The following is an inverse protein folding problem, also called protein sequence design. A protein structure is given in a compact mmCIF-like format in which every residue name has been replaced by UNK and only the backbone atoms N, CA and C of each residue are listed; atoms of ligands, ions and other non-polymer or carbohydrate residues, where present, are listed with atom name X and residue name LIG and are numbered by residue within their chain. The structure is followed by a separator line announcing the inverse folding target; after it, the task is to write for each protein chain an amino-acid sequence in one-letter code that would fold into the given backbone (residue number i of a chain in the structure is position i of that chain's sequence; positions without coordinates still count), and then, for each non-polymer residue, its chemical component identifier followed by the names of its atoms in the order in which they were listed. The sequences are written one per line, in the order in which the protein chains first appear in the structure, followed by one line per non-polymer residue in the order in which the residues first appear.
data_IF_235041441623
#
_entry.id   IF_235041441623
#
_cell.length_a   1.000
_cell.length_b   1.000
_cell.length_c   1.000
_cell.angle_alpha   90.00
_cell.angle_beta   90.00
_cell.angle_gamma   90.00
#
_symmetry.space_group_name_H-M   'P 1'
#
loop_
_entity.id
_entity.type
_entity.pdbx_description
1 polymer ?
#
# COMPACT_ATOMS: atom_id res chain seq x y z
N UNK A 1 -3.68 64.99 43.77
CA UNK A 1 -3.94 63.95 44.26
C UNK A 1 -3.86 62.60 43.47
N UNK A 2 -3.06 61.85 42.54
CA UNK A 2 -2.35 60.91 43.31
C UNK A 2 -3.04 59.63 42.41
N UNK A 3 -2.35 58.68 41.85
CA UNK A 3 -1.51 57.29 42.01
C UNK A 3 -2.23 56.30 42.47
N UNK A 4 -2.02 55.72 41.93
CA UNK A 4 -1.37 54.72 41.01
C UNK A 4 -2.30 52.81 41.33
N UNK A 5 -1.78 51.75 40.87
CA UNK A 5 -1.51 50.37 40.87
C UNK A 5 -2.56 49.37 40.61
N UNK A 6 -2.48 48.56 39.49
CA UNK A 6 -2.40 47.26 39.33
C UNK A 6 -3.78 46.30 39.51
N UNK A 7 -4.00 45.47 38.66
CA UNK A 7 -3.33 44.63 38.31
C UNK A 7 -3.47 43.44 36.88
N UNK A 8 -2.36 42.87 35.69
CA UNK A 8 -2.33 42.08 34.63
C UNK A 8 -3.01 41.06 35.04
N UNK A 9 -3.72 40.26 34.14
CA UNK A 9 -3.58 38.72 33.81
C UNK A 9 -4.14 38.23 32.65
N UNK A 10 -3.47 37.87 31.34
CA UNK A 10 -3.91 37.59 30.69
C UNK A 10 -3.18 37.65 29.18
N UNK A 11 -1.91 36.96 28.93
CA UNK A 11 -0.96 37.16 27.82
C UNK A 11 -0.24 36.26 28.20
N UNK A 12 -0.45 35.04 28.28
CA UNK A 12 0.62 33.82 28.39
C UNK A 12 -0.01 32.41 27.35
N UNK A 13 0.73 32.81 26.25
CA UNK A 13 -0.17 31.54 25.25
C UNK A 13 0.98 31.65 24.09
N UNK A 14 1.60 32.89 24.00
CA UNK A 14 2.10 32.77 22.54
C UNK A 14 3.39 32.73 22.81
N UNK A 15 4.15 32.93 23.78
CA UNK A 15 5.67 33.19 24.44
C UNK A 15 7.09 32.08 24.19
N UNK A 16 5.87 30.79 24.45
CA UNK A 16 6.28 29.35 25.34
C UNK A 16 6.67 28.76 24.05
N UNK A 17 6.42 29.23 22.60
CA UNK A 17 7.07 28.00 21.72
C UNK A 17 8.16 29.38 20.31
N UNK A 18 8.24 30.14 20.67
CA UNK A 18 9.37 31.29 20.85
C UNK A 18 10.75 30.87 21.21
N UNK A 19 10.80 30.89 22.63
CA UNK A 19 11.59 30.39 23.75
C UNK A 19 12.36 29.38 22.89
N UNK A 20 11.52 28.16 23.03
CA UNK A 20 12.20 27.17 22.00
C UNK A 20 12.99 27.31 20.88
N UNK A 21 13.08 28.25 20.31
CA UNK A 21 13.79 28.41 19.22
C UNK A 21 15.28 29.19 19.36
N UNK A 22 15.69 29.46 20.31
CA UNK A 22 16.60 29.97 20.61
C UNK A 22 18.28 29.21 21.12
N UNK A 23 18.26 28.22 21.17
CA UNK A 23 18.68 27.16 22.33
C UNK A 23 19.55 26.73 20.94
N UNK A 24 19.69 26.61 19.53
CA UNK A 24 20.33 25.82 18.72
C UNK A 24 20.48 27.20 17.54
N UNK A 25 20.62 28.51 17.43
CA UNK A 25 21.07 29.34 16.37
C UNK A 25 22.73 29.19 16.05
N UNK A 26 22.94 28.85 14.91
CA UNK A 26 24.62 29.04 14.36
C UNK A 26 24.82 30.55 14.98
N UNK A 27 26.44 30.21 15.33
CA UNK A 27 26.52 31.92 15.59
C UNK A 27 26.67 33.06 14.73
N UNK A 28 25.90 32.49 13.21
CA UNK A 28 26.21 33.46 12.10
C UNK A 28 24.67 34.13 12.53
N UNK A 29 23.89 34.39 13.56
CA UNK A 29 22.82 34.92 13.58
C UNK A 29 22.76 35.76 14.20
N UNK A 30 23.86 36.50 14.99
CA UNK A 30 23.78 37.09 16.39
C UNK A 30 24.11 38.87 16.04
N UNK A 31 24.33 38.93 14.22
CA UNK A 31 25.00 39.97 13.63
C UNK A 31 24.12 41.07 13.31
N UNK A 32 23.11 40.41 13.26
CA UNK A 32 21.51 41.69 12.17
C UNK A 32 21.06 42.33 13.05
N UNK A 33 20.97 42.55 13.93
CA UNK A 33 20.39 43.22 14.47
C UNK A 33 20.76 44.87 15.23
N UNK A 34 21.40 45.07 14.23
CA UNK A 34 21.59 46.73 14.49
C UNK A 34 21.78 47.62 13.14
N UNK A 35 20.53 48.34 12.72
CA UNK A 35 20.39 49.79 12.23
C UNK A 35 19.60 49.77 11.75
N UNK A 36 18.35 50.74 12.48
CA UNK A 36 17.22 51.45 12.15
C UNK A 36 16.72 52.72 13.45
N UNK A 37 17.38 53.19 13.90
CA UNK A 37 17.13 54.19 14.93
C UNK A 37 17.61 55.43 13.93
N UNK A 38 16.78 56.29 12.80
CA UNK A 38 17.45 57.51 12.38
C UNK A 38 16.17 58.48 12.96
N UNK A 39 16.69 59.40 13.13
CA UNK A 39 15.43 60.25 13.54
C UNK A 39 14.29 60.93 12.86
N UNK A 40 13.58 61.37 13.54
CA UNK A 40 12.42 62.46 13.40
C UNK A 40 12.80 63.52 13.45
N UNK A 41 12.79 64.47 12.44
CA UNK A 41 12.77 66.34 12.45
C UNK A 41 12.00 66.54 11.12
N UNK A 42 10.86 67.70 11.24
CA UNK A 42 10.50 67.96 9.88
C UNK A 42 10.52 69.41 9.42
N UNK A 43 10.16 69.12 8.24
CA UNK A 43 9.82 70.94 8.05
C UNK A 43 9.35 70.83 6.08
N UNK A 44 8.07 71.49 5.82
CA UNK A 44 7.31 71.37 4.80
C UNK A 44 7.49 72.39 3.69
N UNK A 45 7.18 72.54 2.21
CA UNK A 45 7.00 73.40 1.24
C UNK A 45 6.62 72.60 0.21
N UNK A 46 5.77 73.22 -0.53
CA UNK A 46 4.44 72.48 -1.60
C UNK A 46 5.32 73.16 -3.06
N UNK A 47 5.07 72.21 -3.83
CA UNK A 47 4.18 72.02 -5.56
C UNK A 47 4.08 70.93 -6.42
N UNK A 48 3.08 70.84 -7.32
CA UNK A 48 2.99 70.29 -8.03
C UNK A 48 3.08 68.72 -8.35
N UNK A 49 2.27 68.19 -8.88
CA UNK A 49 1.92 67.09 -9.82
C UNK A 49 2.03 67.19 -10.89
N UNK A 50 2.46 66.14 -12.07
CA UNK A 50 2.18 65.25 -11.45
C UNK A 50 3.25 64.07 -12.26
N UNK A 51 3.70 62.60 -11.15
CA UNK A 51 3.81 61.57 -12.05
C UNK A 51 3.68 60.57 -11.06
N UNK A 52 2.66 59.44 -11.30
CA UNK A 52 2.39 58.15 -10.72
C UNK A 52 3.60 56.98 -10.72
N UNK A 53 4.47 57.54 -9.75
CA UNK A 53 5.47 56.49 -10.18
C UNK A 53 4.84 55.44 -8.84
N UNK A 54 4.62 54.03 -9.67
CA UNK A 54 4.79 52.86 -9.01
C UNK A 54 5.35 52.83 -7.81
N UNK A 55 4.97 52.83 -7.05
CA UNK A 55 5.85 51.99 -5.33
C UNK A 55 6.57 50.62 -5.68
N UNK A 56 7.51 50.79 -5.01
CA UNK A 56 8.25 49.19 -5.10
C UNK A 56 7.38 47.99 -4.95
N UNK A 57 7.54 47.29 -5.66
CA UNK A 57 6.51 45.80 -5.39
C UNK A 57 7.30 45.42 -3.94
N UNK A 58 7.12 45.75 -2.71
CA UNK A 58 7.46 45.12 -1.67
C UNK A 58 7.02 44.06 -1.02
N UNK A 59 5.35 44.25 -1.34
CA UNK A 59 4.90 42.90 -0.55
C UNK A 59 4.72 41.00 -1.13
N UNK A 60 5.25 41.54 -2.48
CA UNK A 60 4.90 40.39 -2.78
C UNK A 60 6.50 39.01 -2.78
N UNK A 61 7.10 39.88 -2.76
CA UNK A 61 8.53 39.29 -2.41
C UNK A 61 8.93 38.46 -1.30
N UNK A 62 8.25 39.38 -0.08
CA UNK A 62 8.21 38.53 1.09
C UNK A 62 7.68 37.66 1.12
N UNK A 63 6.78 37.65 0.72
CA UNK A 63 5.50 36.54 0.59
C UNK A 63 5.85 35.52 -0.05
N UNK A 64 6.84 35.29 -1.16
CA UNK A 64 7.38 34.32 -1.93
C UNK A 64 8.72 33.80 -1.13
N UNK A 65 9.26 34.19 -0.50
CA UNK A 65 10.12 33.91 0.77
C UNK A 65 9.73 32.99 1.82
N UNK A 66 8.51 33.25 2.19
CA UNK A 66 7.73 32.07 3.30
C UNK A 66 6.63 31.47 2.60
N UNK A 67 6.54 31.44 1.49
CA UNK A 67 5.55 30.24 0.53
C UNK A 67 5.88 29.18 0.18
N UNK A 68 6.98 28.43 0.46
CA UNK A 68 7.14 26.94 0.69
C UNK A 68 6.87 26.81 2.05
N UNK A 69 7.57 27.63 2.96
CA UNK A 69 7.33 27.33 4.54
C UNK A 69 5.88 27.51 5.50
N UNK A 70 4.97 28.13 4.31
CA UNK A 70 3.92 28.58 4.77
C UNK A 70 2.77 27.10 4.06
N UNK A 71 3.11 26.43 3.02
CA UNK A 71 2.55 25.53 2.36
C UNK A 71 3.03 24.16 3.05
N UNK A 72 4.32 24.20 3.16
CA UNK A 72 4.52 23.20 4.01
C UNK A 72 3.91 22.96 5.69
N UNK A 73 4.08 23.43 6.23
CA UNK A 73 3.67 24.06 7.41
C UNK A 73 1.86 23.82 8.01
N UNK A 74 1.54 23.83 6.84
CA UNK A 74 0.08 24.21 6.16
C UNK A 74 -0.68 22.64 6.41
N UNK A 75 0.25 21.34 5.62
CA UNK A 75 -0.15 20.49 5.13
C UNK A 75 1.02 19.71 6.24
N UNK A 76 1.78 19.59 7.06
CA UNK A 76 2.56 18.54 7.55
C UNK A 76 2.91 18.97 8.87
N UNK A 77 2.70 20.24 9.47
CA UNK A 77 2.96 20.68 11.01
C UNK A 77 4.50 21.06 10.91
N UNK A 78 4.36 21.73 12.40
CA UNK A 78 6.00 22.23 12.61
C UNK A 78 7.52 21.47 12.35
N UNK A 79 7.19 20.06 12.51
CA UNK A 79 8.27 19.21 12.87
C UNK A 79 9.19 19.06 11.47
N UNK A 80 10.00 20.17 11.16
CA UNK A 80 10.81 19.95 9.82
C UNK A 80 12.40 19.79 10.21
N UNK A 81 12.74 19.83 9.36
CA UNK A 81 14.40 20.81 9.60
C UNK A 81 14.31 22.24 9.14
N UNK A 82 15.12 22.95 10.01
CA UNK A 82 15.43 24.34 9.61
C UNK A 82 15.35 25.10 8.25
N UNK A 83 14.63 25.33 7.43
CA UNK A 83 14.89 26.02 6.01
C UNK A 83 14.70 27.31 6.71
N UNK A 84 15.99 27.88 5.84
CA UNK A 84 16.22 29.52 5.55
C UNK A 84 15.18 30.24 4.78
N UNK A 85 14.76 31.10 5.13
CA UNK A 85 13.79 31.84 4.40
C UNK A 85 13.86 33.16 3.20
N UNK A 86 14.63 32.92 2.75
CA UNK A 86 15.43 33.85 1.80
C UNK A 86 16.06 33.06 0.56
N UNK A 87 16.69 33.69 -0.26
CA UNK A 87 17.25 33.62 -1.72
C UNK A 87 18.25 32.55 -1.46
N UNK A 88 18.46 31.49 -2.90
CA UNK A 88 19.49 30.16 -2.54
C UNK A 88 20.66 30.72 -2.96
N UNK A 89 20.91 31.88 -3.34
CA UNK A 89 22.95 32.50 -3.33
C UNK A 89 22.89 33.06 -1.95
N UNK A 90 21.64 33.64 -0.88
CA UNK A 90 21.80 33.85 0.08
C UNK A 90 22.63 32.64 1.04
N UNK A 91 21.61 31.53 0.76
CA UNK A 91 21.79 30.32 1.56
C UNK A 91 23.17 29.64 1.27
N UNK A 92 23.65 29.68 0.42
CA UNK A 92 24.93 29.32 -0.64
C UNK A 92 25.89 30.20 0.45
N UNK A 93 26.00 31.46 0.42
CA UNK A 93 27.12 32.23 1.12
C UNK A 93 26.84 31.78 2.85
N UNK A 94 25.91 31.67 3.33
CA UNK A 94 25.99 31.21 4.71
C UNK A 94 26.42 29.83 5.00
N UNK A 95 25.95 29.12 3.97
CA UNK A 95 27.17 27.30 4.22
C UNK A 95 28.41 27.60 4.07
N UNK A 96 29.05 28.58 3.03
CA UNK A 96 30.44 28.49 2.86
C UNK A 96 31.37 29.71 4.18
N UNK A 97 30.60 30.07 4.68
CA UNK A 97 31.08 31.03 5.72
C UNK A 97 30.89 29.60 7.36
N UNK A 98 30.02 29.06 7.08
CA UNK A 98 29.38 27.97 8.33
C UNK A 98 31.09 27.00 8.27
N UNK A 99 31.16 26.64 7.00
CA UNK A 99 31.71 25.26 5.93
C UNK A 99 30.63 24.29 6.24
N UNK A 100 29.84 24.15 5.99
CA UNK A 100 28.59 23.23 5.88
C UNK A 100 28.07 23.21 4.46
N UNK A 101 27.30 22.21 3.91
CA UNK A 101 26.66 21.87 3.00
C UNK A 101 25.72 22.67 2.82
N UNK A 102 24.61 22.58 1.31
CA UNK A 102 23.20 22.59 1.51
C UNK A 102 22.55 21.55 1.09
N UNK A 103 21.57 21.60 2.20
CA UNK A 103 19.79 20.92 1.75
C UNK A 103 19.64 21.60 0.73
N UNK A 104 19.54 21.27 -0.55
CA UNK A 104 18.07 21.77 -1.47
C UNK A 104 16.98 21.10 -0.97
N UNK A 105 16.16 21.31 -1.09
CA UNK A 105 14.61 20.67 -0.94
C UNK A 105 14.04 21.62 -2.33
N UNK A 106 13.12 20.64 -3.31
CA UNK A 106 12.28 21.00 -4.41
C UNK A 106 11.30 19.88 -3.50
N UNK A 107 10.20 21.29 -3.21
CA UNK A 107 8.49 20.86 -2.51
C UNK A 107 7.92 20.55 -3.75
N UNK A 108 7.12 19.57 -4.50
CA UNK A 108 5.84 19.72 -5.12
C UNK A 108 4.40 18.99 -3.95
N UNK A 109 3.69 19.23 -3.76
CA UNK A 109 2.52 18.79 -2.71
C UNK A 109 1.81 17.79 -3.86
N UNK A 110 1.69 18.20 -4.86
CA UNK A 110 0.47 17.50 -5.68
C UNK A 110 1.13 15.80 -6.06
N UNK A 111 2.76 15.48 -5.71
CA UNK A 111 3.33 14.60 -5.99
C UNK A 111 2.81 13.42 -5.25
N UNK A 112 2.34 12.29 -5.21
CA UNK A 112 2.35 11.28 -4.51
C UNK A 112 2.86 11.00 -3.14
N UNK A 113 4.27 10.84 -3.95
CA UNK A 113 5.06 10.64 -2.74
C UNK A 113 5.77 11.70 -1.38
N UNK A 114 5.08 12.99 -2.32
CA UNK A 114 5.60 13.82 -1.26
C UNK A 114 4.96 13.73 0.28
N UNK A 115 3.96 13.44 0.58
CA UNK A 115 3.28 13.21 1.82
C UNK A 115 4.02 12.56 3.00
N UNK A 116 3.88 11.51 2.40
CA UNK A 116 4.60 10.17 3.27
C UNK A 116 6.34 10.74 3.21
N UNK A 117 6.78 11.15 2.41
CA UNK A 117 8.65 11.28 2.76
C UNK A 117 9.00 12.59 3.52
N UNK A 118 7.78 13.79 3.50
CA UNK A 118 7.59 14.79 4.17
C UNK A 118 7.38 14.54 6.15
N UNK A 119 6.22 13.67 6.06
CA UNK A 119 5.79 13.26 7.61
C UNK A 119 6.56 12.12 8.17
N UNK A 120 7.15 11.17 7.75
CA UNK A 120 7.83 10.29 7.71
C UNK A 120 9.39 10.20 7.56
N UNK A 121 9.95 10.78 6.49
CA UNK A 121 11.48 10.76 6.63
C UNK A 121 11.98 12.25 7.06
N UNK A 122 11.76 13.73 6.63
CA UNK A 122 11.80 14.74 6.48
C UNK A 122 11.38 15.47 7.91
N UNK A 123 10.45 14.76 8.21
CA UNK A 123 9.59 15.59 9.80
C UNK A 123 10.50 14.39 10.72
N UNK A 124 11.08 13.09 10.49
CA UNK A 124 11.46 12.36 11.65
C UNK A 124 12.68 13.13 12.46
N UNK A 125 12.65 12.71 13.95
CA UNK A 125 13.15 13.92 14.59
C UNK A 125 14.80 13.47 14.37
N UNK A 126 15.37 11.89 14.05
CA UNK A 126 16.80 11.33 13.28
C UNK A 126 16.80 12.49 12.44
N UNK A 127 16.31 12.75 11.04
CA UNK A 127 16.26 13.58 10.23
C UNK A 127 16.38 15.08 10.64
N UNK A 128 16.03 15.40 11.74
CA UNK A 128 15.66 17.04 11.62
C UNK A 128 16.90 17.23 12.70
N UNK A 129 17.72 16.24 13.19
CA UNK A 129 18.79 16.92 14.17
C UNK A 129 19.57 16.37 13.32
N UNK A 130 20.32 15.06 12.77
CA UNK A 130 21.21 15.47 11.83
C UNK A 130 21.31 16.52 10.70
N UNK A 131 20.46 16.86 10.24
CA UNK A 131 20.34 18.27 9.05
C UNK A 131 20.79 19.20 9.27
N UNK A 132 20.07 19.59 11.34
CA UNK A 132 20.53 20.95 11.76
C UNK A 132 21.90 21.29 11.73
N UNK A 133 22.94 19.49 12.78
CA UNK A 133 24.21 19.37 12.73
C UNK A 133 24.97 19.65 11.65
N UNK A 134 24.51 19.32 10.27
CA UNK A 134 25.45 18.73 9.42
C UNK A 134 25.38 19.83 7.85
N UNK A 135 23.91 19.97 7.79
CA UNK A 135 23.36 21.38 6.90
C UNK A 135 23.24 22.63 6.96
N UNK A 136 23.05 23.63 5.93
CA UNK A 136 22.21 25.10 5.56
C UNK A 136 21.16 24.35 5.06
N UNK A 137 19.92 24.80 5.54
CA UNK A 137 18.87 24.03 4.43
C UNK A 137 17.90 24.76 3.90
N UNK A 138 17.87 24.82 2.57
CA UNK A 138 16.56 25.48 1.74
C UNK A 138 15.50 24.91 1.43
N UNK A 139 14.55 25.34 1.05
CA UNK A 139 13.59 24.76 0.52
C UNK A 139 12.44 25.76 -0.10
N UNK A 140 12.14 25.33 -1.28
CA UNK A 140 11.15 26.05 -2.33
C UNK A 140 10.15 25.30 -2.83
N UNK A 141 9.06 25.89 -3.33
CA UNK A 141 7.98 25.16 -4.24
C UNK A 141 8.80 25.27 -5.90
N UNK A 142 7.88 23.54 -5.93
CA UNK A 142 8.74 23.34 -7.81
C UNK A 142 7.96 24.13 -8.88
N UNK A 143 6.67 24.69 -8.74
CA UNK A 143 5.76 25.26 -9.41
C UNK A 143 5.83 26.78 -9.29
N UNK A 144 6.84 27.57 -8.40
CA UNK A 144 6.47 28.89 -8.29
C UNK A 144 7.74 29.27 -7.74
N UNK A 145 7.90 30.64 -7.45
CA UNK A 145 9.13 31.38 -6.86
C UNK A 145 10.60 30.87 -7.50
N UNK A 146 12.10 31.03 -6.79
CA UNK A 146 13.05 30.65 -6.93
C UNK A 146 13.24 29.07 -7.38
N UNK A 147 12.39 28.00 -6.65
CA UNK A 147 12.64 26.35 -6.71
C UNK A 147 11.92 26.49 -8.69
N UNK A 148 10.64 27.39 -9.36
CA UNK A 148 10.14 26.85 -10.93
C UNK A 148 11.55 27.15 -11.81
N UNK A 149 12.57 28.70 -11.37
CA UNK A 149 13.67 28.61 -11.82
C UNK A 149 14.77 27.90 -11.82
N UNK A 150 15.31 27.01 -10.94
CA UNK A 150 16.13 25.70 -10.32
C UNK A 150 15.39 24.58 -11.27
N UNK A 151 14.27 24.72 -11.73
CA UNK A 151 13.54 22.86 -11.71
C UNK A 151 14.31 22.42 -13.12
N UNK A 152 14.21 23.15 -14.05
CA UNK A 152 15.24 22.99 -15.42
C UNK A 152 16.74 22.65 -15.39
N UNK A 153 17.25 23.54 -14.56
CA UNK A 153 18.38 22.98 -14.54
C UNK A 153 19.02 21.86 -14.06
N UNK A 154 18.18 21.57 -12.60
CA UNK A 154 17.95 20.26 -11.69
C UNK A 154 17.65 19.17 -12.40
N UNK A 155 16.63 19.33 -13.41
CA UNK A 155 15.73 18.30 -13.78
C UNK A 155 15.48 17.00 -12.86
N UNK A 156 14.95 17.43 -11.82
CA UNK A 156 14.60 16.36 -11.09
C UNK A 156 13.53 15.06 -11.58
N UNK A 157 13.83 13.80 -11.64
CA UNK A 157 13.40 13.04 -12.14
C UNK A 157 11.94 12.41 -11.47
N UNK A 158 11.62 12.87 -10.32
CA UNK A 158 10.54 12.56 -9.24
C UNK A 158 10.22 13.47 -8.39
N UNK A 159 9.57 13.83 -7.26
CA UNK A 159 9.19 14.27 -6.37
C UNK A 159 9.25 13.39 -5.15
N UNK A 160 9.32 13.66 -3.90
CA UNK A 160 10.29 15.30 -3.63
C UNK A 160 11.43 14.96 -3.78
N UNK A 161 12.11 15.60 -4.82
CA UNK A 161 13.75 16.15 -5.02
C UNK A 161 14.34 17.00 -4.06
N UNK A 162 16.10 16.11 -3.50
CA UNK A 162 16.75 16.61 -2.47
C UNK A 162 17.89 16.60 -3.33
N UNK A 163 18.70 17.75 -3.44
CA UNK A 163 19.89 17.63 -3.72
C UNK A 163 20.90 18.53 -2.36
N UNK A 164 22.37 17.77 -2.65
CA UNK A 164 23.15 18.01 -1.94
C UNK A 164 23.96 19.08 -2.66
N UNK A 165 24.49 20.31 -1.93
CA UNK A 165 25.07 21.63 -2.72
C UNK A 165 26.51 21.49 -2.39
N UNK A 166 27.67 21.49 -2.64
CA UNK A 166 28.25 22.22 -1.88
C UNK A 166 28.84 23.56 -2.19
N UNK A 167 28.94 24.44 -1.22
CA UNK A 167 30.21 26.01 -1.77
C UNK A 167 30.82 25.64 -2.57
N UNK A 168 31.61 25.58 -3.48
CA UNK A 168 32.60 26.05 -4.45
C UNK A 168 34.21 25.73 -3.71
N UNK A 169 34.37 24.46 -3.29
CA UNK A 169 35.86 24.85 -2.66
C UNK A 169 36.40 23.23 -2.91
N UNK A 170 37.46 22.93 -3.71
CA UNK A 170 37.55 21.73 -4.33
C UNK A 170 38.01 20.62 -3.77
N UNK A 171 38.32 20.84 -2.30
CA UNK A 171 38.44 19.75 -1.14
C UNK A 171 37.31 19.13 -1.06
N UNK A 172 35.95 19.91 -0.91
CA UNK A 172 34.55 19.31 -0.57
C UNK A 172 34.13 19.16 -1.13
N UNK A 173 34.14 19.32 -2.87
CA UNK A 173 33.73 18.16 -4.07
C UNK A 173 34.49 16.76 -4.36
N UNK A 174 35.65 17.08 -3.65
CA UNK A 174 36.65 15.96 -3.58
C UNK A 174 36.05 14.90 -3.05
N UNK A 175 36.06 15.37 -1.50
CA UNK A 175 35.54 14.12 -0.47
C UNK A 175 34.24 13.76 -0.74
N UNK A 176 33.14 14.57 -1.02
CA UNK A 176 31.56 14.17 -1.54
C UNK A 176 31.94 12.96 -2.66
N UNK A 177 32.23 13.66 -3.72
CA UNK A 177 32.90 12.63 -4.76
C UNK A 177 33.32 11.11 -4.60
N UNK A 178 33.98 11.51 -3.88
CA UNK A 178 34.42 9.96 -3.31
C UNK A 178 33.70 8.70 -2.18
N UNK A 179 33.35 10.15 -1.49
CA UNK A 179 32.08 9.38 -0.71
C UNK A 179 30.57 8.72 -1.12
N UNK A 180 30.66 9.60 -2.28
CA UNK A 180 29.11 8.95 -3.22
C UNK A 180 30.10 7.56 -4.13
N UNK A 181 31.41 7.58 -4.61
CA UNK A 181 31.87 6.37 -5.28
C UNK A 181 31.77 5.40 -4.27
N UNK A 182 32.23 5.60 -3.25
CA UNK A 182 32.55 4.27 -1.98
C UNK A 182 30.97 4.28 -1.63
N UNK A 183 30.69 4.69 -1.26
CA UNK A 183 29.06 4.49 -0.58
C UNK A 183 28.09 3.93 -1.30
N UNK A 184 28.15 5.24 -2.83
CA UNK A 184 27.16 4.88 -3.85
C UNK A 184 26.62 3.15 -3.75
N UNK A 185 27.49 2.23 -4.24
CA UNK A 185 27.27 0.90 -4.91
C UNK A 185 26.29 0.46 -3.65
N UNK A 186 26.58 0.51 -2.40
CA UNK A 186 25.52 -0.34 -1.25
C UNK A 186 24.02 0.49 -1.66
N UNK A 187 23.37 1.57 -2.26
CA UNK A 187 22.33 2.16 -2.32
C UNK A 187 21.65 1.71 -3.57
N UNK A 188 23.00 1.74 -4.43
CA UNK A 188 22.44 1.26 -5.62
C UNK A 188 21.94 -0.59 -5.81
N UNK A 189 22.48 -0.90 -5.40
CA UNK A 189 22.56 -2.44 -5.36
C UNK A 189 20.99 -2.97 -4.63
N UNK A 190 21.13 -2.40 -3.74
CA UNK A 190 19.33 -2.17 -2.86
C UNK A 190 18.31 -2.08 -4.18
N UNK A 191 18.57 -0.85 -5.34
CA UNK A 191 17.70 -0.61 -6.01
C UNK A 191 17.30 -1.74 -7.27
N UNK A 192 18.71 -1.77 -7.71
CA UNK A 192 18.69 -2.85 -8.88
C UNK A 192 18.10 -4.57 -8.19
N UNK A 193 18.58 -5.49 -7.15
CA UNK A 193 17.92 -6.44 -6.59
C UNK A 193 16.23 -6.35 -6.60
N UNK A 194 16.34 -4.72 -6.16
CA UNK A 194 14.44 -5.26 -6.49
C UNK A 194 13.97 -5.42 -8.03
N UNK A 195 14.22 -4.24 -8.77
CA UNK A 195 13.57 -4.19 -9.86
C UNK A 195 14.20 -5.60 -10.66
N UNK A 196 15.51 -6.32 -10.12
CA UNK A 196 15.34 -7.58 -10.66
C UNK A 196 14.05 -8.32 -9.87
N UNK A 197 13.74 -8.23 -8.68
CA UNK A 197 12.88 -8.87 -8.16
C UNK A 197 11.47 -8.77 -9.21
N UNK A 198 10.86 -7.82 -9.55
CA UNK A 198 9.68 -6.89 -10.16
C UNK A 198 10.22 -7.80 -11.33
N UNK A 199 11.16 -7.85 -12.15
CA UNK A 199 11.49 -8.53 -13.70
C UNK A 199 10.64 -10.29 -13.38
N UNK A 200 11.60 -10.78 -12.82
CA UNK A 200 11.79 -12.24 -12.56
C UNK A 200 10.56 -12.83 -11.56
N UNK A 201 9.63 -11.87 -11.41
CA UNK A 201 8.21 -12.05 -10.49
C UNK A 201 7.01 -12.03 -11.84
N UNK A 202 7.66 -10.70 -13.01
CA UNK A 202 7.04 -10.84 -13.83
C UNK A 202 7.03 -11.50 -15.04
N UNK A 203 7.88 -12.21 -15.33
CA UNK A 203 8.11 -13.48 -16.29
C UNK A 203 7.73 -14.56 -15.89
N UNK A 204 7.54 -15.17 -14.62
CA UNK A 204 7.07 -15.71 -13.80
C UNK A 204 5.87 -15.84 -13.75
N UNK A 205 4.52 -14.83 -13.91
CA UNK A 205 3.47 -14.91 -13.99
C UNK A 205 3.56 -15.48 -15.39
N UNK A 206 3.98 -14.83 -16.22
CA UNK A 206 3.97 -14.67 -18.04
C UNK A 206 3.94 -16.44 -18.05
N UNK A 207 4.91 -16.66 -17.89
CA UNK A 207 5.22 -18.00 -17.79
C UNK A 207 3.89 -18.99 -17.35
N UNK A 208 3.30 -18.70 -16.10
CA UNK A 208 2.23 -19.58 -15.40
C UNK A 208 1.29 -19.17 -16.35
N UNK A 209 0.98 -18.44 -16.59
CA UNK A 209 -0.08 -18.07 -17.46
C UNK A 209 -0.71 -18.76 -18.79
N UNK A 210 0.72 -18.56 -19.65
CA UNK A 210 1.01 -19.29 -20.94
C UNK A 210 0.86 -20.71 -20.26
N UNK A 211 1.08 -21.46 -19.40
CA UNK A 211 1.39 -22.93 -19.44
C UNK A 211 -0.11 -23.15 -19.37
N UNK A 212 -1.02 -22.48 -18.17
CA UNK A 212 -2.17 -22.39 -18.02
C UNK A 212 -3.37 -22.44 -19.44
N UNK A 213 -2.98 -21.66 -20.15
CA UNK A 213 -4.10 -21.60 -21.46
C UNK A 213 -3.43 -22.23 -22.38
N UNK A 214 -2.07 -22.84 -22.44
CA UNK A 214 -1.86 -24.09 -23.41
C UNK A 214 -2.62 -25.13 -22.72
N UNK A 215 -2.54 -25.63 -21.55
CA UNK A 215 -3.57 -26.66 -20.89
C UNK A 215 -4.86 -26.60 -21.29
N UNK A 216 -5.33 -25.45 -20.84
CA UNK A 216 -6.93 -25.45 -21.88
C UNK A 216 -7.49 -25.46 -22.93
N UNK A 217 -6.31 -24.99 -24.07
CA UNK A 217 -6.38 -25.37 -25.31
C UNK A 217 -6.40 -26.78 -25.28
N UNK A 218 -5.43 -27.74 -25.15
CA UNK A 218 -5.48 -29.52 -25.05
C UNK A 218 -6.39 -29.78 -25.00
N UNK A 219 -6.90 -29.46 -23.56
CA UNK A 219 -8.20 -29.83 -22.75
C UNK A 219 -9.82 -29.84 -23.56
N UNK A 220 -9.70 -28.61 -24.32
CA UNK A 220 -10.54 -28.25 -25.14
C UNK A 220 -10.40 -28.95 -26.71
N UNK A 221 -9.66 -29.37 -27.18
CA UNK A 221 -8.64 -30.28 -28.53
C UNK A 221 -9.57 -31.53 -28.19
N UNK A 222 -8.84 -32.13 -26.94
CA UNK A 222 -9.61 -33.62 -26.79
C UNK A 222 -10.60 -33.60 -26.09
N UNK A 223 -11.43 -32.83 -25.89
CA UNK A 223 -12.87 -33.04 -25.63
C UNK A 223 -13.50 -32.55 -26.91
N UNK A 224 -13.23 -31.64 -28.17
CA UNK A 224 -13.45 -32.00 -29.43
C UNK A 224 -13.20 -32.99 -30.30
N UNK A 225 -12.37 -33.98 -30.17
CA UNK A 225 -11.88 -35.58 -30.59
C UNK A 225 -12.34 -36.10 -30.18
N UNK A 226 -12.81 -36.51 -28.98
CA UNK A 226 -14.17 -37.32 -28.10
C UNK A 226 -15.44 -36.95 -28.39
N UNK A 227 -15.80 -36.00 -28.42
CA UNK A 227 -16.85 -35.94 -29.18
C UNK A 227 -17.20 -36.09 -30.84
N UNK A 228 -16.82 -35.75 -31.39
CA UNK A 228 -16.43 -36.23 -32.55
C UNK A 228 -16.29 -38.03 -33.24
N UNK A 229 -15.57 -38.41 -31.92
CA UNK A 229 -15.23 -40.07 -32.20
C UNK A 229 -16.73 -40.63 -31.88
N UNK A 230 -16.94 -39.64 -30.77
CA UNK A 230 -18.81 -40.39 -29.97
C UNK A 230 -19.46 -40.16 -31.64
N UNK A 231 -19.56 -38.73 -32.25
CA UNK A 231 -20.43 -38.66 -33.39
C UNK A 231 -20.58 -39.83 -34.35
N UNK A 232 -19.06 -40.45 -34.68
CA UNK A 232 -18.63 -41.31 -35.77
C UNK A 232 -18.92 -42.24 -35.51
N UNK A 233 -18.78 -42.51 -34.22
CA UNK A 233 -19.96 -44.45 -33.92
C UNK A 233 -21.24 -44.32 -33.51
N UNK A 234 -21.94 -43.49 -33.72
CA UNK A 234 -23.77 -43.57 -33.76
C UNK A 234 -23.89 -44.02 -34.88
N UNK A 235 -23.50 -43.40 -35.67
CA UNK A 235 -23.84 -44.04 -37.28
C UNK A 235 -23.23 -45.68 -37.57
N UNK A 236 -22.34 -45.58 -37.00
CA UNK A 236 -22.06 -47.00 -37.61
C UNK A 236 -22.50 -48.01 -36.81
N UNK A 237 -23.09 -48.18 -35.18
CA UNK A 237 -24.00 -48.53 -34.45
C UNK A 237 -25.00 -48.99 -34.83
N UNK A 238 -25.75 -47.71 -35.47
CA UNK A 238 -27.10 -47.96 -35.95
C UNK A 238 -27.12 -48.67 -37.48
N UNK A 239 -26.40 -48.93 -38.50
CA UNK A 239 -25.59 -49.70 -39.59
C UNK A 239 -25.91 -50.83 -39.01
N UNK A 240 -24.57 -51.18 -38.24
CA UNK A 240 -24.56 -53.11 -37.69
C UNK A 240 -25.97 -53.14 -37.25
N UNK A 241 -27.24 -52.47 -36.09
CA UNK A 241 -27.62 -52.94 -35.45
C UNK A 241 -29.23 -53.03 -36.71
N UNK A 242 -29.47 -52.33 -37.79
CA UNK A 242 -29.76 -52.74 -38.78
C UNK A 242 -29.44 -53.63 -39.73
N UNK A 243 -28.56 -54.06 -40.09
CA UNK A 243 -27.98 -55.02 -40.95
C UNK A 243 -28.12 -56.33 -39.98
N UNK A 244 -28.02 -56.65 -38.67
CA UNK A 244 -28.16 -57.45 -37.89
C UNK A 244 -29.96 -57.83 -37.56
N UNK A 245 -30.59 -56.71 -37.28
CA UNK A 245 -32.27 -56.69 -37.68
C UNK A 245 -32.71 -57.48 -38.86
N UNK A 246 -32.08 -57.16 -40.32
CA UNK A 246 -32.87 -57.97 -41.48
C UNK A 246 -32.25 -58.92 -41.42
N UNK A 247 -30.94 -59.34 -41.14
CA UNK A 247 -30.72 -60.62 -41.03
C UNK A 247 -31.52 -62.17 -40.12
N UNK A 248 -32.02 -61.09 -39.12
CA UNK A 248 -32.73 -61.95 -37.81
C UNK A 248 -34.38 -62.83 -38.33
N UNK A 249 -34.71 -61.51 -39.73
CA UNK A 249 -36.10 -61.92 -40.32
C UNK A 249 -36.09 -62.97 -41.34
N UNK A 250 -34.56 -63.17 -42.18
CA UNK A 250 -34.43 -64.31 -43.05
C UNK A 250 -34.12 -65.83 -42.62
N UNK A 251 -34.53 -65.91 -41.07
CA UNK A 251 -33.53 -66.87 -40.64
C UNK A 251 -34.58 -67.71 -39.40
N UNK A 252 -35.85 -66.92 -39.38
CA UNK A 252 -37.29 -67.96 -39.06
C UNK A 252 -38.56 -68.58 -39.95
N UNK A 253 -37.97 -69.12 -40.57
CA UNK A 253 -38.71 -70.16 -41.45
C UNK A 253 -38.31 -71.68 -41.24
N UNK A 254 -38.34 -72.08 -39.79
CA UNK A 254 -38.07 -73.24 -39.46
C UNK A 254 -38.52 -74.01 -37.67
N UNK A 255 -39.40 -74.38 -37.26
CA UNK A 255 -39.58 -75.26 -36.15
C UNK A 255 -38.77 -75.40 -35.03
N UNK A 256 -39.71 -74.34 -33.86
CA UNK A 256 -40.37 -75.04 -32.98
C UNK A 256 -39.61 -76.60 -32.19
N UNK A 257 -39.76 -76.19 -31.01
CA UNK A 257 -40.24 -77.17 -29.85
C UNK A 257 -39.75 -76.77 -28.74
N UNK A 258 -40.47 -76.70 -27.44
CA UNK A 258 -40.41 -77.14 -25.90
C UNK A 258 -39.15 -77.20 -24.97
N UNK A 259 -39.41 -76.97 -23.93
CA UNK A 259 -40.20 -77.03 -22.93
C UNK A 259 -39.73 -76.28 -21.70
N UNK A 260 -40.39 -75.23 -20.68
CA UNK A 260 -40.91 -75.30 -19.78
C UNK A 260 -40.10 -75.37 -18.13
N UNK A 261 -39.94 -74.51 -17.32
CA UNK A 261 -39.67 -74.59 -15.88
C UNK A 261 -38.51 -75.11 -15.30
N UNK A 262 -37.96 -74.33 -14.00
CA UNK A 262 -38.78 -73.65 -12.86
C UNK A 262 -37.60 -72.98 -12.46
N UNK A 263 -38.04 -71.58 -11.53
CA UNK A 263 -38.87 -70.92 -10.38
C UNK A 263 -37.02 -71.56 -9.30
N UNK A 264 -36.58 -70.25 -8.80
CA UNK A 264 -37.23 -68.97 -7.59
C UNK A 264 -36.41 -69.84 -5.97
N UNK A 265 -35.50 -69.75 -5.37
CA UNK A 265 -35.56 -69.02 -3.93
C UNK A 265 -34.53 -68.77 -3.58
N UNK A 266 -33.77 -66.99 -3.33
CA UNK A 266 -34.38 -66.65 -2.39
C UNK A 266 -32.44 -66.64 -1.48
N UNK A 267 -32.43 -65.36 -1.49
CA UNK A 267 -32.02 -65.06 0.07
C UNK A 267 -31.78 -63.95 0.07
N UNK A 268 -32.10 -62.42 0.83
CA UNK A 268 -31.59 -60.67 1.40
C UNK A 268 -30.18 -60.83 1.50
N UNK A 269 -30.07 -59.71 1.45
CA UNK A 269 -29.81 -58.51 2.61
C UNK A 269 -29.02 -57.09 2.48
N UNK A 270 -29.97 -56.03 2.46
CA UNK A 270 -29.58 -54.07 2.45
C UNK A 270 -28.69 -53.99 1.69
N UNK A 271 -28.70 -53.29 1.32
CA UNK A 271 -28.38 -51.89 0.85
C UNK A 271 -27.19 -51.82 2.08
N UNK A 272 -25.91 -51.17 1.47
CA UNK A 272 -24.87 -50.45 1.92
C UNK A 272 -24.44 -49.97 1.08
N UNK A 273 -25.20 -49.12 0.25
CA UNK A 273 -24.34 -47.81 -0.13
C UNK A 273 -23.81 -47.48 0.89
N UNK A 274 -22.18 -47.32 0.80
CA UNK A 274 -21.25 -46.38 1.88
C UNK A 274 -21.60 -45.16 1.47
N UNK A 275 -22.71 -44.90 1.98
CA UNK A 275 -23.13 -43.42 2.56
C UNK A 275 -21.94 -43.09 3.35
N UNK A 276 -20.98 -42.42 3.67
CA UNK A 276 -19.67 -41.88 4.11
C UNK A 276 -20.62 -40.25 4.07
N UNK A 277 -21.04 -40.60 5.45
CA UNK A 277 -21.68 -39.04 6.00
C UNK A 277 -20.81 -38.36 6.67
N UNK A 278 -19.42 -38.45 5.91
CA UNK A 278 -18.44 -37.81 6.10
C UNK A 278 -18.34 -36.58 6.16
N UNK A 279 -18.64 -35.26 7.02
CA UNK A 279 -18.83 -34.19 6.26
C UNK A 279 -17.35 -33.31 6.80
N UNK A 280 -16.68 -32.75 6.16
CA UNK A 280 -15.16 -32.29 5.62
C UNK A 280 -15.05 -31.01 5.86
N UNK A 281 -15.43 -30.41 7.28
CA UNK A 281 -15.11 -29.33 7.33
C UNK A 281 -13.67 -28.39 7.63
N UNK A 282 -13.50 -27.82 6.42
CA UNK A 282 -12.24 -26.52 7.02
C UNK A 282 -12.76 -25.55 7.73
N UNK A 283 -11.66 -25.27 8.64
CA UNK A 283 -11.62 -24.21 9.29
C UNK A 283 -10.56 -23.20 9.04
N UNK A 284 -10.66 -21.81 8.66
CA UNK A 284 -9.43 -20.84 8.24
C UNK A 284 -9.44 -20.00 9.65
N UNK A 285 -8.33 -20.08 9.53
CA UNK A 285 -7.82 -19.14 11.08
C UNK A 285 -7.16 -17.83 10.42
N UNK A 286 -7.11 -16.51 12.02
CA UNK A 286 -6.64 -15.44 11.26
C UNK A 286 -5.48 -15.40 10.98
N UNK A 287 -4.41 -16.05 11.47
CA UNK A 287 -3.47 -16.44 11.41
C UNK A 287 -2.43 -17.21 10.27
N UNK A 288 -3.68 -17.28 9.10
CA UNK A 288 -3.69 -17.94 7.70
C UNK A 288 -3.67 -19.34 7.80
N UNK A 289 -3.68 -20.45 9.12
CA UNK A 289 -3.60 -21.66 9.35
C UNK A 289 -4.96 -22.19 8.57
N UNK A 290 -4.64 -23.43 8.37
CA UNK A 290 -5.99 -23.81 7.65
C UNK A 290 -5.72 -25.29 8.22
N UNK A 291 -6.73 -25.69 9.14
CA UNK A 291 -7.44 -27.09 9.47
C UNK A 291 -8.68 -27.74 9.19
N UNK A 292 -8.17 -28.90 8.41
CA UNK A 292 -9.26 -29.96 7.87
C UNK A 292 -9.54 -30.84 9.22
N UNK A 293 -10.94 -30.78 9.65
CA UNK A 293 -11.55 -32.08 10.27
C UNK A 293 -12.64 -32.45 9.84
N UNK A 294 -12.69 -34.25 9.43
CA UNK A 294 -13.81 -35.08 9.29
C UNK A 294 -15.15 -34.78 10.28
N UNK A 295 -16.41 -34.32 10.60
CA UNK A 295 -17.16 -34.82 11.41
C UNK A 295 -18.25 -35.62 10.83
N UNK A 296 -19.41 -36.06 11.22
CA UNK A 296 -20.66 -36.74 11.29
C UNK A 296 -21.69 -35.93 10.62
N UNK A 297 -22.31 -36.50 9.84
CA UNK A 297 -23.25 -35.34 9.31
C UNK A 297 -24.45 -35.06 10.44
N UNK A 298 -24.51 -36.14 11.58
CA UNK A 298 -25.54 -35.90 12.16
C UNK A 298 -25.08 -34.96 13.09
N UNK A 299 -23.61 -34.73 13.62
CA UNK A 299 -23.00 -33.84 14.83
C UNK A 299 -23.95 -31.95 14.26
N UNK A 300 -23.81 -31.83 15.33
CA UNK A 300 -24.14 -30.41 16.26
C UNK A 300 -22.75 -29.65 15.73
N UNK A 301 -23.15 -28.33 15.57
CA UNK A 301 -22.29 -27.13 15.17
C UNK A 301 -21.28 -26.72 16.41
N UNK A 302 -22.16 -27.16 18.23
CA UNK A 302 -20.96 -27.38 18.62
C UNK A 302 -19.74 -27.91 18.68
N UNK A 303 -19.59 -29.26 18.29
CA UNK A 303 -19.03 -30.41 17.91
C UNK A 303 -17.76 -29.58 17.30
N UNK A 304 -17.63 -28.85 16.75
CA UNK A 304 -16.76 -27.82 16.07
C UNK A 304 -16.10 -26.78 16.62
N UNK A 305 -16.69 -26.13 17.40
CA UNK A 305 -16.71 -25.53 18.56
C UNK A 305 -15.40 -25.72 19.59
N UNK A 306 -16.39 -27.43 20.02
CA UNK A 306 -15.40 -28.04 20.83
C UNK A 306 -14.26 -28.47 20.48
N UNK A 307 -13.66 -28.61 19.07
CA UNK A 307 -12.62 -28.79 18.39
C UNK A 307 -11.88 -27.93 18.39
N UNK A 308 -12.30 -26.92 17.83
CA UNK A 308 -11.58 -25.41 17.63
C UNK A 308 -10.77 -25.00 19.36
N UNK A 309 -11.42 -25.33 20.68
CA UNK A 309 -11.48 -25.08 21.55
C UNK A 309 -10.08 -26.20 22.01
N UNK A 310 -10.13 -27.09 21.96
CA UNK A 310 -9.47 -27.87 22.28
C UNK A 310 -7.98 -28.54 21.37
N UNK A 311 -7.93 -27.01 20.47
CA UNK A 311 -6.60 -26.74 19.85
C UNK A 311 -5.67 -25.83 21.06
N UNK A 312 -6.25 -25.81 21.83
CA UNK A 312 -5.48 -24.90 22.94
C UNK A 312 -4.57 -23.62 22.47
N UNK A 313 -4.74 -23.05 21.39
CA UNK A 313 -4.18 -21.46 20.16
C UNK A 313 -4.10 -20.44 21.41
N UNK A 314 -2.56 -19.51 21.59
CA UNK A 314 -2.81 -18.99 22.41
C UNK A 314 -3.10 -17.91 21.56
N UNK A 315 -4.50 -16.76 21.88
CA UNK A 315 -5.24 -15.73 21.50
C UNK A 315 -6.35 -15.62 20.47
N UNK A 316 -6.90 -17.05 20.83
CA UNK A 316 -8.18 -17.08 20.85
C UNK A 316 -9.50 -16.53 21.86
N UNK A 317 -9.74 -14.95 21.71
CA UNK A 317 -10.61 -14.47 22.52
C UNK A 317 -12.41 -14.91 22.10
N UNK A 318 -13.50 -14.14 22.27
CA UNK A 318 -14.43 -14.61 22.12
C UNK A 318 -14.64 -14.79 20.20
N UNK A 319 -15.01 -15.44 19.73
CA UNK A 319 -14.58 -15.98 18.32
C UNK A 319 -16.35 -16.23 18.14
N UNK A 320 -16.78 -16.03 15.97
CA UNK A 320 -17.44 -16.35 15.90
C UNK A 320 -17.17 -17.04 14.40
N UNK A 321 -17.74 -18.48 14.20
CA UNK A 321 -17.89 -19.15 12.87
C UNK A 321 -18.32 -18.16 11.42
N UNK A 322 -17.98 -18.39 10.39
CA UNK A 322 -18.46 -17.84 9.19
C UNK A 322 -18.22 -18.58 8.13
N UNK A 323 -19.12 -18.98 7.38
CA UNK A 323 -19.66 -20.07 5.90
C UNK A 323 -18.96 -19.02 4.99
N UNK A 324 -18.49 -18.78 4.23
CA UNK A 324 -18.31 -18.14 2.76
C UNK A 324 -19.58 -18.09 1.69
N UNK A 325 -20.30 -19.24 1.59
CA UNK A 325 -21.46 -19.27 0.56
C UNK A 325 -22.57 -20.23 0.75
N UNK A 326 -23.75 -20.18 1.00
CA UNK A 326 -23.85 -18.58 1.24
C UNK A 326 -23.67 -18.67 2.99
N UNK A 327 -22.85 -16.84 3.06
CA UNK A 327 -22.86 -16.47 3.83
C UNK A 327 -23.48 -16.25 4.87
N UNK A 328 -23.21 -17.28 6.02
CA UNK A 328 -24.21 -17.22 7.47
C UNK A 328 -22.98 -17.59 8.58
N UNK A 329 -23.37 -17.03 9.61
CA UNK A 329 -22.47 -16.35 10.66
C UNK A 329 -23.06 -17.37 12.18
N UNK A 330 -22.13 -18.51 12.34
CA UNK A 330 -22.95 -19.04 13.31
C UNK A 330 -22.56 -18.28 14.68
N UNK A 331 -23.41 -17.73 15.75
CA UNK A 331 -22.89 -17.28 17.05
C UNK A 331 -23.54 -17.62 17.69
N UNK A 332 -23.95 -17.28 19.14
CA UNK A 332 -24.48 -18.19 19.94
C UNK A 332 -25.99 -18.65 19.84
N UNK A 333 -26.47 -18.46 18.92
CA UNK A 333 -28.01 -18.53 18.56
C UNK A 333 -28.37 -20.08 17.92
N UNK A 334 -27.15 -20.44 16.98
CA UNK A 334 -27.32 -22.37 15.84
C UNK A 334 -26.74 -22.87 16.60
N UNK A 335 -25.91 -23.17 18.06
CA UNK A 335 -25.19 -24.10 18.65
C UNK A 335 -25.53 -25.21 18.11
N UNK A 336 -27.20 -25.75 18.41
CA UNK A 336 -27.88 -27.04 18.36
C UNK A 336 -27.65 -28.01 17.28
N UNK A 337 -27.84 -26.78 16.17
CA UNK A 337 -28.20 -27.20 15.07
C UNK A 337 -27.30 -28.28 14.26
N UNK A 338 -27.87 -29.66 13.48
CA UNK A 338 -27.31 -30.30 12.90
C UNK A 338 -26.02 -29.80 11.88
N UNK A 339 -25.09 -30.36 11.49
CA UNK A 339 -23.87 -29.96 10.42
C UNK A 339 -25.13 -30.27 8.91
N UNK A 340 -25.51 -31.25 9.04
CA UNK A 340 -26.63 -31.28 7.85
C UNK A 340 -27.75 -30.21 7.94
N UNK A 341 -28.23 -29.50 8.33
CA UNK A 341 -29.27 -28.67 8.50
C UNK A 341 -28.56 -27.03 8.66
N UNK A 342 -27.07 -27.04 9.16
CA UNK A 342 -26.83 -26.05 9.09
C UNK A 342 -26.57 -25.88 7.04
N UNK A 343 -26.38 -26.74 6.53
CA UNK A 343 -26.23 -26.86 5.28
C UNK A 343 -24.02 -26.43 5.07
N UNK A 344 -23.51 -27.47 6.07
CA UNK A 344 -22.30 -27.79 5.99
C UNK A 344 -22.04 -29.04 5.51
N UNK A 345 -22.71 -30.21 5.22
CA UNK A 345 -22.66 -31.03 4.18
C UNK A 345 -22.74 -31.40 2.65
N UNK A 346 -21.66 -31.62 2.14
CA UNK A 346 -20.84 -32.97 2.52
C UNK A 346 -19.01 -32.25 2.82
N UNK A 347 -19.24 -31.03 2.04
CA UNK A 347 -17.83 -30.20 2.18
C UNK A 347 -18.24 -28.35 2.68
N UNK A 348 -17.41 -27.87 3.70
CA UNK A 348 -17.79 -26.68 4.24
C UNK A 348 -16.86 -26.19 4.74
N UNK A 349 -15.81 -24.63 4.14
CA UNK A 349 -14.81 -23.91 4.75
C UNK A 349 -15.75 -23.35 5.62
N UNK A 350 -14.80 -22.95 7.12
CA UNK A 350 -15.47 -21.90 7.68
C UNK A 350 -14.69 -20.96 8.16
N UNK A 351 -14.51 -19.47 8.59
CA UNK A 351 -14.05 -18.50 8.61
C UNK A 351 -13.81 -18.43 10.09
N UNK A 352 -12.90 -18.16 10.96
CA UNK A 352 -13.00 -17.67 12.37
C UNK A 352 -12.89 -15.92 12.61
N UNK A 353 -14.06 -15.54 12.62
CA UNK A 353 -13.37 -14.40 12.55
C UNK A 353 -13.19 -14.07 14.68
N UNK A 354 -12.30 -13.33 15.17
CA UNK A 354 -12.39 -12.67 16.53
C UNK A 354 -13.33 -11.47 16.69
N UNK A 355 -14.22 -11.54 17.83
CA UNK A 355 -15.01 -10.69 18.24
C UNK A 355 -14.28 -9.53 18.88
#
# INVERSE_FOLDING_TARGET
MSSMWRETSRAIGEANGFVQRVVNLPRSVIGCFSRAVGHTHGRRNQASQPNFFAYPQEPTIIQEKWAFLASYEQQYGSVHPFFYACRFMEVLKMAEDDKKLVLLYLHSPDHPFTPTFCRETLGSELAVQFLAANFVCWGALANRGEGLHMSPTLRPASFPFCAVVAPASDQLVEILQRTVEEKGPAFGISRAKEEERIRTDHQLREEQDAAYLASLQLDKEKERLKKLALEERVPKVAEASNKAYNEKIKQNSTKVSATIREKQQNKTTNIQDKCSQDTQILILFPNGERRGKSFLSTDKIHSVYRFIDSLNLPCIGSYKLISSFPRRVYGADPMSVTLKDAGLHPKATLFLELV
#
